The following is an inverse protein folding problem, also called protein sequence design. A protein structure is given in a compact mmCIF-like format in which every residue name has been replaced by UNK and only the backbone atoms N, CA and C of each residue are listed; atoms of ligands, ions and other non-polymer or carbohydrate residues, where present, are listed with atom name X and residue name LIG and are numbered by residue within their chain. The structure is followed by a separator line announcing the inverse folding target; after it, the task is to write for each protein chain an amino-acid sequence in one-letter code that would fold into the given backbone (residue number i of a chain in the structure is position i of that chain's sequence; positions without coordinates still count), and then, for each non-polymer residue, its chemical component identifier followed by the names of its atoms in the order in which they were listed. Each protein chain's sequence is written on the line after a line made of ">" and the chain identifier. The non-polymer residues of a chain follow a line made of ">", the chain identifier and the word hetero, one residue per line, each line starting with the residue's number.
data_IF_420762545761
#
_entry.id   IF_420762545761
#
_cell.length_a   1.000
_cell.length_b   1.000
_cell.length_c   1.000
_cell.angle_alpha   90.00
_cell.angle_beta   90.00
_cell.angle_gamma   90.00
#
_symmetry.space_group_name_H-M   'P 1'
#
loop_
_entity.id
_entity.type
_entity.pdbx_description
1 polymer ?
#
# COMPACT_ATOMS: atom_id res chain seq x y z
N UNK A 1 -12.51 -14.23 -10.32
CA UNK A 1 -12.78 -13.24 -9.23
C UNK A 1 -12.18 -13.15 -8.26
N UNK A 2 -11.86 -12.19 -8.09
CA UNK A 2 -10.70 -11.32 -6.97
C UNK A 2 -11.07 -12.55 -5.52
N UNK A 3 -10.24 -12.78 -4.81
CA UNK A 3 -10.83 -12.79 -3.50
C UNK A 3 -10.76 -11.77 -3.00
N UNK A 4 -11.59 -11.85 -2.33
CA UNK A 4 -12.11 -10.74 -1.01
C UNK A 4 -11.78 -11.37 0.77
N UNK A 5 -11.29 -12.30 0.52
CA UNK A 5 -10.94 -13.74 1.57
C UNK A 5 -9.90 -12.91 2.78
N UNK A 6 -9.80 -12.86 3.58
CA UNK A 6 -8.66 -12.04 4.90
C UNK A 6 -7.81 -13.01 4.73
N UNK A 7 -6.26 -12.68 4.50
CA UNK A 7 -5.37 -12.82 4.59
C UNK A 7 -5.07 -14.18 5.45
N UNK A 8 -4.62 -15.57 5.46
CA UNK A 8 -4.47 -16.10 6.49
C UNK A 8 -3.16 -15.47 7.51
N UNK A 9 -1.88 -14.45 7.00
CA UNK A 9 -1.17 -14.17 7.69
C UNK A 9 -1.93 -12.61 8.59
N UNK A 10 -1.36 -13.04 9.86
CA UNK A 10 -1.71 -11.51 10.51
C UNK A 10 0.09 -11.02 10.82
N UNK A 11 0.62 -9.52 10.37
CA UNK A 11 1.95 -9.18 10.58
C UNK A 11 1.68 -8.80 11.91
N UNK A 12 2.88 -8.88 12.51
CA UNK A 12 3.61 -8.60 13.30
C UNK A 12 3.47 -6.58 13.81
N UNK A 13 3.23 -5.71 14.37
CA UNK A 13 2.80 -5.01 14.12
C UNK A 13 4.57 -4.22 14.50
N UNK A 14 4.38 -2.90 14.51
CA UNK A 14 6.03 -2.41 15.34
C UNK A 14 5.52 -1.63 16.28
N UNK A 15 4.85 -2.06 16.92
CA UNK A 15 4.17 -1.14 18.39
C UNK A 15 5.35 -1.29 19.44
N UNK A 16 6.50 -1.25 19.48
CA UNK A 16 7.29 -0.66 20.22
C UNK A 16 8.21 0.33 19.43
N UNK A 17 7.81 0.49 18.71
CA UNK A 17 8.29 1.89 17.84
C UNK A 17 7.57 2.76 17.54
N UNK A 18 7.91 4.13 17.78
CA UNK A 18 6.73 5.34 17.59
C UNK A 18 6.57 5.57 15.60
N UNK A 19 7.43 4.73 15.43
CA UNK A 19 6.94 4.81 13.58
C UNK A 19 6.70 3.50 12.71
N UNK A 20 5.59 3.24 13.29
CA UNK A 20 4.86 2.44 12.43
C UNK A 20 4.91 2.49 10.67
N UNK A 21 4.92 1.33 9.88
CA UNK A 21 5.06 1.95 8.66
C UNK A 21 3.58 2.17 8.31
N UNK A 22 3.01 2.86 7.29
CA UNK A 22 1.90 3.14 6.83
C UNK A 22 1.34 1.97 6.34
N UNK A 23 1.23 0.94 6.03
CA UNK A 23 0.60 0.13 5.48
C UNK A 23 0.30 -0.58 6.77
N UNK A 24 0.69 -0.72 7.52
CA UNK A 24 0.39 -1.53 8.86
C UNK A 24 -0.75 -0.82 9.67
N UNK A 25 -0.86 0.46 9.02
CA UNK A 25 -2.21 1.28 9.71
C UNK A 25 -3.15 0.99 9.00
N UNK A 26 -3.14 -0.06 7.70
CA UNK A 26 -4.32 -0.24 6.58
C UNK A 26 -4.42 -1.49 6.67
N UNK A 27 -3.53 -2.83 7.20
CA UNK A 27 -3.99 -3.66 7.16
C UNK A 27 -4.97 -4.10 7.29
N UNK A 28 -5.88 -5.23 7.06
CA UNK A 28 -5.56 -5.84 5.63
C UNK A 28 -6.25 -5.55 4.54
N UNK A 29 -6.43 -4.43 4.23
CA UNK A 29 -6.87 -3.38 3.75
C UNK A 29 -6.11 -3.69 2.08
N UNK A 30 -5.92 -4.41 1.36
CA UNK A 30 -4.87 -4.71 -0.34
C UNK A 30 -4.54 -3.44 -0.95
N UNK A 31 -5.94 -3.03 -1.78
CA UNK A 31 -6.18 -2.10 -2.15
C UNK A 31 -5.68 -0.81 -1.43
N UNK A 32 -6.30 -0.85 -0.01
CA UNK A 32 -5.66 0.63 0.59
C UNK A 32 -4.13 0.56 0.72
N UNK A 33 -3.04 -0.14 0.88
CA UNK A 33 -1.88 -0.60 1.11
C UNK A 33 -1.31 -0.59 -0.36
N UNK A 34 -2.23 -0.93 -1.84
CA UNK A 34 -1.58 -0.87 -2.58
C UNK A 34 -1.40 0.78 -3.38
N UNK A 35 -2.76 1.25 -2.87
CA UNK A 35 -3.08 2.93 -3.14
C UNK A 35 -1.63 3.99 -2.24
N UNK A 36 -1.23 3.60 -1.18
CA UNK A 36 0.02 3.75 -0.04
C UNK A 36 0.97 3.97 -0.98
N UNK A 37 1.61 3.00 -1.55
CA UNK A 37 2.24 2.22 -2.04
C UNK A 37 2.59 3.51 -3.27
N UNK A 38 1.54 3.86 -4.11
CA UNK A 38 1.56 4.72 -4.79
C UNK A 38 1.50 6.07 -4.65
N UNK A 39 1.36 6.13 -3.46
CA UNK A 39 1.43 7.51 -3.36
C UNK A 39 2.76 8.25 -3.12
N UNK A 40 3.24 6.98 -1.62
CA UNK A 40 4.99 6.77 -1.55
C UNK A 40 6.21 6.86 -2.34
N UNK A 41 5.66 6.95 -3.60
CA UNK A 41 6.27 6.47 -4.82
C UNK A 41 6.81 8.23 -5.19
N UNK A 42 8.50 8.43 -4.82
CA UNK A 42 8.70 9.47 -4.65
C UNK A 42 8.32 10.80 -4.10
N UNK A 43 7.98 10.07 -2.81
CA UNK A 43 7.51 10.72 -1.51
C UNK A 43 8.17 9.99 -0.76
N UNK A 44 7.60 11.27 0.59
CA UNK A 44 7.95 10.75 1.87
C UNK A 44 6.95 10.21 2.87
N UNK A 45 6.95 9.23 3.94
CA UNK A 45 5.59 8.86 4.78
C UNK A 45 4.97 10.44 5.28
N UNK A 46 6.07 11.23 5.54
CA UNK A 46 5.79 12.36 5.73
C UNK A 46 4.75 13.41 5.38
N UNK A 47 4.66 13.17 4.22
CA UNK A 47 4.28 14.02 3.04
C UNK A 47 2.86 13.38 2.74
N UNK A 48 2.85 11.97 3.04
CA UNK A 48 1.54 10.91 2.56
C UNK A 48 0.69 10.71 3.75
N UNK A 49 1.51 10.52 4.87
CA UNK A 49 0.18 10.55 5.97
C UNK A 49 -0.79 11.25 6.38
N UNK A 50 -0.43 12.82 6.27
CA UNK A 50 -1.13 13.47 6.48
C UNK A 50 -2.77 13.66 5.38
N UNK A 51 -2.88 13.07 4.44
CA UNK A 51 -3.92 13.17 3.29
C UNK A 51 -4.70 11.74 3.50
N UNK A 52 -4.19 10.45 3.84
CA UNK A 52 -4.83 9.40 3.71
C UNK A 52 -6.21 9.32 4.28
N UNK A 53 -5.72 9.61 5.39
CA UNK A 53 -7.31 9.83 6.36
C UNK A 53 -8.89 10.44 5.07
N UNK A 54 -8.40 11.38 5.07
CA UNK A 54 -9.47 12.31 3.74
C UNK A 54 -9.53 11.61 2.66
N UNK A 55 -8.13 11.11 1.69
CA UNK A 55 -8.54 10.10 0.29
C UNK A 55 -9.16 9.14 0.66
N UNK A 56 -9.16 8.52 1.78
CA UNK A 56 -9.82 6.88 1.79
C UNK A 56 -11.32 7.56 2.27
N UNK A 57 -11.56 8.63 2.80
CA UNK A 57 -13.00 9.28 3.23
C UNK A 57 -13.79 9.02 2.06
N UNK A 58 -13.25 10.03 1.05
CA UNK A 58 -13.65 10.62 -0.15
C UNK A 58 -13.65 8.94 -1.27
N UNK A 59 -12.61 8.50 -1.16
CA UNK A 59 -12.52 7.16 -1.90
C UNK A 59 -12.07 5.72 -1.26
N UNK A 60 -13.04 5.66 -0.77
CA UNK A 60 -13.10 4.18 0.28
C UNK A 60 -12.75 2.99 -0.26
N UNK A 61 -12.94 2.63 -1.77
CA UNK A 61 -12.67 1.07 -2.05
C UNK A 61 -12.08 1.48 -4.24
N UNK A 62 -12.19 0.62 -4.30
CA UNK A 62 -11.23 0.69 -5.75
C UNK A 62 -12.59 1.45 -6.87
N UNK A 63 -13.69 1.06 -6.77
CA UNK A 63 -15.01 1.58 -7.60
C UNK A 63 -15.20 3.01 -7.41
N UNK A 64 -14.99 3.67 -6.20
CA UNK A 64 -15.15 5.05 -5.88
C UNK A 64 -14.27 5.82 -6.18
N UNK A 65 -12.55 5.08 -5.66
CA UNK A 65 -11.42 5.57 -7.11
C UNK A 65 -11.41 6.07 -8.34
N UNK A 66 -11.84 4.65 -8.90
CA UNK A 66 -11.91 4.90 -10.27
C UNK A 66 -12.50 5.26 -10.90
N UNK A 67 -13.70 6.19 -10.43
CA UNK A 67 -14.76 6.98 -10.86
C UNK A 67 -14.46 8.46 -9.86
N UNK A 68 -13.19 9.04 -9.41
CA UNK A 68 -13.37 10.27 -8.54
C UNK A 68 -13.07 11.02 -9.88
N UNK A 69 -13.37 12.75 -9.36
CA UNK A 69 -13.44 13.58 -10.42
C UNK A 69 -12.12 13.98 -10.06
N UNK A 70 -11.34 13.85 -11.64
CA UNK A 70 -10.22 14.81 -11.59
C UNK A 70 -9.72 16.19 -10.58
N UNK A 71 -10.17 16.83 -10.85
CA UNK A 71 -9.83 18.70 -10.17
C UNK A 71 -9.93 18.11 -8.78
N UNK A 72 -10.98 17.15 -7.79
CA UNK A 72 -10.83 17.14 -6.97
C UNK A 72 -9.68 16.62 -6.32
N UNK A 73 -9.51 15.09 -6.58
CA UNK A 73 -8.59 14.00 -6.46
C UNK A 73 -7.16 15.09 -6.57
N UNK A 74 -6.63 15.96 -7.22
CA UNK A 74 -5.47 16.36 -7.53
C UNK A 74 -5.21 17.18 -6.60
N UNK A 75 -6.72 18.04 -5.73
CA UNK A 75 -6.54 18.98 -5.55
C UNK A 75 -5.96 18.26 -3.89
N UNK A 76 -6.12 17.12 -3.99
CA UNK A 76 -6.04 16.52 -2.16
C UNK A 76 -4.30 16.29 -2.43
N UNK A 77 -3.83 15.29 -3.03
CA UNK A 77 -2.68 14.46 -3.38
C UNK A 77 -2.01 15.96 -3.85
N UNK A 78 -2.24 16.93 -4.02
CA UNK A 78 -1.35 17.70 -4.66
C UNK A 78 -0.12 18.46 -3.80
N UNK A 79 -0.34 18.13 -2.38
CA UNK A 79 1.23 18.18 -1.71
C UNK A 79 2.48 17.02 -2.30
N UNK A 80 1.71 16.07 -2.85
CA UNK A 80 3.20 14.87 -3.22
C UNK A 80 3.22 14.98 -4.25
N UNK A 81 3.05 16.27 -4.93
CA UNK A 81 3.60 16.63 -6.49
C UNK A 81 3.23 15.36 -7.51
N UNK A 82 3.77 15.85 -8.62
CA UNK A 82 3.33 14.94 -10.22
C UNK A 82 1.72 14.63 -10.06
N UNK A 83 1.23 15.72 -9.69
CA UNK A 83 -0.12 15.32 -9.29
C UNK A 83 -0.88 14.97 -10.66
N UNK A 84 -1.10 14.80 -12.06
CA UNK A 84 -1.61 14.46 -13.19
C UNK A 84 -1.12 12.97 -13.15
N UNK A 85 0.23 12.74 -13.19
CA UNK A 85 0.40 11.05 -13.08
C UNK A 85 -0.22 10.56 -11.70
N UNK A 86 -0.01 11.21 -10.68
CA UNK A 86 -0.13 9.93 -9.55
C UNK A 86 -2.02 9.98 -9.32
N UNK A 87 -2.58 10.99 -9.43
CA UNK A 87 -3.97 10.76 -10.01
C UNK A 87 -4.36 9.95 -11.04
N UNK A 88 -3.34 9.60 -12.41
CA UNK A 88 -3.75 8.96 -13.36
C UNK A 88 -3.41 7.44 -12.77
N UNK A 89 -2.38 7.05 -12.10
CA UNK A 89 -2.12 5.97 -11.34
C UNK A 89 -2.74 5.41 -10.67
N UNK A 90 -3.64 6.17 -9.36
CA UNK A 90 -4.59 5.92 -8.41
C UNK A 90 -6.37 5.55 -9.29
N UNK A 91 -6.76 6.36 -10.13
CA UNK A 91 -7.60 5.61 -11.40
C UNK A 91 -7.36 4.34 -11.68
N UNK A 92 -6.32 4.54 -12.50
CA UNK A 92 -5.87 2.87 -13.13
C UNK A 92 -5.93 2.10 -12.58
N UNK A 93 -4.89 1.93 -11.42
CA UNK A 93 -4.92 0.99 -10.64
C UNK A 93 -6.08 0.78 -10.19
N UNK A 94 -6.96 1.47 -9.54
CA UNK A 94 -8.13 1.05 -9.20
C UNK A 94 -9.13 0.18 -10.15
N UNK A 95 -9.22 0.96 -11.45
CA UNK A 95 -9.55 0.46 -12.53
C UNK A 95 -9.32 -0.85 -12.77
N UNK A 96 -7.86 -1.08 -12.86
CA UNK A 96 -7.30 -2.51 -13.16
C UNK A 96 -7.85 -3.70 -11.97
N UNK A 97 -8.06 -3.14 -11.21
CA UNK A 97 -8.12 -3.72 -9.34
C UNK A 97 -9.01 -4.69 -9.72
N UNK A 98 -10.53 -4.18 -10.44
CA UNK A 98 -11.80 -4.55 -10.64
C UNK A 98 -11.92 -4.86 -12.03
N UNK A 99 -11.57 -4.88 -13.16
CA UNK A 99 -11.66 -5.25 -14.35
C UNK A 99 -10.58 -5.91 -14.83
N UNK A 100 -9.62 -5.96 -13.74
CA UNK A 100 -8.55 -7.08 -14.70
C UNK A 100 -8.52 -8.58 -14.60
N UNK A 101 -8.66 -9.23 -14.67
CA UNK A 101 -8.22 -10.56 -14.12
C UNK A 101 -6.21 -10.55 -13.58
N UNK A 102 -6.02 -10.63 -12.71
CA UNK A 102 -4.86 -10.81 -12.25
C UNK A 102 -4.01 -11.23 -10.71
N UNK A 103 -2.89 -11.81 -10.96
CA UNK A 103 -2.79 -12.61 -10.04
C UNK A 103 -1.49 -11.44 -8.82
N UNK A 104 -0.89 -10.56 -9.16
CA UNK A 104 0.20 -10.05 -8.47
C UNK A 104 0.08 -8.44 -9.22
N UNK A 105 -0.11 -8.10 -7.73
CA UNK A 105 -0.18 -6.51 -7.71
C UNK A 105 0.61 -5.50 -8.80
N UNK A 106 1.41 -6.46 -9.38
CA UNK A 106 2.55 -5.63 -10.14
C UNK A 106 2.17 -5.51 -11.67
N UNK A 107 1.25 -6.64 -11.75
CA UNK A 107 0.28 -6.37 -13.41
C UNK A 107 -0.60 -5.27 -13.48
N UNK A 108 -0.83 -4.60 -12.38
CA UNK A 108 -1.75 -3.25 -12.02
C UNK A 108 -1.20 -1.85 -12.47
N UNK A 109 -2.01 -0.92 -12.99
CA UNK A 109 -1.14 -0.20 -13.42
C UNK A 109 -0.44 0.89 -12.34
N UNK A 110 0.70 1.10 -12.57
CA UNK A 110 1.73 2.18 -11.81
C UNK A 110 2.56 1.02 -10.70
N UNK A 111 2.47 0.13 -10.46
CA UNK A 111 2.73 -1.13 -9.42
C UNK A 111 3.99 -0.89 -9.58
N UNK A 112 5.21 -0.93 -9.29
CA UNK A 112 6.48 -1.41 -9.57
C UNK A 112 7.10 -2.34 -8.34
N UNK A 113 7.89 -2.59 -8.07
CA UNK A 113 8.68 -3.23 -7.45
C UNK A 113 8.52 -3.58 -5.93
N UNK A 114 8.32 -1.88 -5.23
CA UNK A 114 7.99 -1.53 -3.75
C UNK A 114 6.70 -1.90 -3.87
N UNK A 115 5.49 -1.54 -4.42
CA UNK A 115 4.17 -2.09 -4.25
C UNK A 115 4.33 -3.73 -4.68
N UNK A 116 4.76 -4.18 -5.27
CA UNK A 116 4.97 -5.88 -5.09
C UNK A 116 5.43 -6.20 -3.90
N UNK A 117 6.90 -6.05 -3.63
CA UNK A 117 7.47 -6.32 -2.24
C UNK A 117 6.42 -6.28 -0.74
N UNK A 118 6.20 -5.25 -1.09
CA UNK A 118 4.73 -4.51 0.00
C UNK A 118 3.87 -5.86 0.33
N UNK A 119 3.06 -5.97 -1.08
CA UNK A 119 2.09 -6.63 -1.36
C UNK A 119 2.62 -8.41 -0.44
N UNK A 120 3.50 -8.82 -1.02
CA UNK A 120 4.21 -10.14 -0.84
C UNK A 120 4.30 -9.70 0.38
N UNK A 121 5.02 -8.74 1.74
CA UNK A 121 5.20 -8.61 2.69
C UNK A 121 4.04 -8.76 4.13
N UNK A 122 3.10 -7.81 3.52
CA UNK A 122 2.04 -7.35 4.48
C UNK A 122 0.69 -8.29 4.19
N UNK A 123 0.68 -8.65 2.87
CA UNK A 123 -0.81 -9.26 2.58
C UNK A 123 -0.38 -10.92 2.49
N UNK A 124 0.83 -11.36 1.81
CA UNK A 124 1.31 -12.85 1.62
C UNK A 124 1.72 -13.24 2.69
N UNK A 125 2.41 -12.17 3.55
CA UNK A 125 3.47 -13.38 4.87
C UNK A 125 4.52 -13.53 4.02
N UNK A 126 5.28 -13.24 3.00
CA UNK A 126 6.26 -13.64 2.42
C UNK A 126 7.79 -12.76 3.49
N UNK A 127 8.59 -13.31 3.89
CA UNK A 127 9.45 -12.68 4.71
C UNK A 127 10.54 -13.11 4.26
N UNK A 128 11.24 -14.09 3.12
CA UNK A 128 12.31 -14.06 2.95
C UNK A 128 12.77 -13.38 1.84
N UNK A 129 11.69 -12.18 1.38
CA UNK A 129 12.08 -11.29 0.24
C UNK A 129 13.68 -10.31 0.58
N UNK A 130 14.04 -10.07 -0.38
CA UNK A 130 15.39 -8.94 -0.08
C UNK A 130 14.90 -7.84 -0.88
N UNK A 131 14.30 -6.82 -0.23
CA UNK A 131 13.63 -5.53 -0.81
C UNK A 131 15.08 -4.18 -0.90
N UNK A 132 14.85 -3.56 -1.98
CA UNK A 132 15.38 -2.78 -2.10
C UNK A 132 15.05 -1.30 -1.08
N UNK A 133 13.78 -1.13 -0.56
CA UNK A 133 13.21 -0.24 -0.26
C UNK A 133 13.69 -0.53 1.35
N UNK A 134 14.52 0.81 2.03
CA UNK A 134 15.00 0.91 3.29
C UNK A 134 13.70 0.71 4.77
N UNK A 135 12.42 1.31 4.30
CA UNK A 135 11.84 0.91 5.15
C UNK A 135 10.90 -0.68 5.10
N UNK A 136 10.83 -1.52 4.20
CA UNK A 136 11.01 -2.73 3.76
C UNK A 136 11.81 -3.35 4.68
N UNK A 137 13.17 -3.13 4.46
CA UNK A 137 13.94 -3.87 4.96
C UNK A 137 13.97 -3.81 6.28
N UNK A 138 13.91 -2.46 6.87
CA UNK A 138 13.79 -1.97 8.47
C UNK A 138 12.41 -3.41 9.10
N UNK A 139 11.41 -3.31 8.21
CA UNK A 139 10.29 -4.15 8.92
C UNK A 139 10.65 -5.57 8.89
N UNK A 140 11.17 -5.87 7.66
CA UNK A 140 11.41 -7.41 7.74
C UNK A 140 12.63 -8.08 9.03
N UNK A 141 13.50 -6.94 9.24
CA UNK A 141 14.44 -7.25 10.31
C UNK A 141 13.57 -7.30 11.47
N UNK A 142 12.68 -6.52 11.96
CA UNK A 142 12.03 -6.32 13.19
C UNK A 142 11.07 -7.73 13.25
N UNK A 143 10.20 -7.88 11.74
CA UNK A 143 9.58 -9.33 11.72
C UNK A 143 10.33 -10.47 12.55
N UNK A 144 11.29 -10.83 11.62
CA UNK A 144 12.30 -12.09 11.60
C UNK A 144 12.99 -12.36 12.88
N UNK A 145 13.31 -11.07 13.82
CA UNK A 145 13.54 -11.34 15.36
C UNK A 145 12.26 -11.50 16.41
N UNK A 146 11.22 -11.35 15.78
CA UNK A 146 10.35 -11.28 16.86
C UNK A 146 9.69 -12.70 16.67
N UNK A 147 9.37 -13.43 15.74
CA UNK A 147 9.70 -14.55 14.75
C UNK A 147 10.12 -15.59 15.98
N UNK A 148 11.96 -15.34 15.73
CA UNK A 148 12.84 -15.96 16.81
C UNK A 148 12.94 -15.89 17.78
N UNK A 149 12.04 -14.78 18.18
CA UNK A 149 11.75 -14.60 19.76
C UNK A 149 10.43 -15.43 20.43
N UNK A 150 9.25 -15.92 19.46
CA UNK A 150 8.16 -16.51 19.83
C UNK A 150 8.45 -17.93 19.78
N UNK A 151 9.83 -18.76 18.96
CA UNK A 151 10.07 -20.02 18.84
C UNK A 151 11.19 -20.41 20.01
N UNK A 152 11.45 -19.41 21.03
CA UNK A 152 12.25 -19.73 22.15
C UNK A 152 11.32 -19.90 23.39
#
# INVERSE_FOLDING_TARGET
>A
MKSLTQPLWKPPKLNAWSDPLIQELYWPDRWKMTVICLCLNMTSGRQVRPILSELFRRWPNPVAMKHAHDETLKALIKPLGFVNKRAQALKRMSHDWIEKDWTSVKELYGCGQYATDSDKIFYQGCLELEPQDGELKRYLEFVRKELCSQNQ
#
